data_IF_793634817534
#
_entry.id   IF_793634817534
#
_cell.length_a   1.000
_cell.length_b   1.000
_cell.length_c   1.000
_cell.angle_alpha   90.00
_cell.angle_beta   90.00
_cell.angle_gamma   90.00
#
_symmetry.space_group_name_H-M   'P 1'
#
loop_
_entity.id
_entity.type
_entity.pdbx_description
1 polymer ?
#
# COMPACT_ATOMS: atom_id res chain seq x y z
N UNK A 1 1.20 14.18 -2.17
CA UNK A 1 1.08 14.44 -1.05
C UNK A 1 1.68 13.47 -0.05
N UNK A 2 1.64 12.17 0.00
CA UNK A 2 2.09 10.81 0.62
C UNK A 2 3.78 11.01 0.75
N UNK A 3 3.83 11.00 -0.80
CA UNK A 3 6.03 11.33 -1.06
C UNK A 3 6.46 12.62 0.01
N UNK A 4 5.88 13.52 0.14
CA UNK A 4 6.21 14.52 0.28
C UNK A 4 6.60 14.35 2.16
N UNK A 5 5.50 13.99 2.53
CA UNK A 5 4.73 13.07 4.02
C UNK A 5 6.02 11.84 4.85
N UNK A 6 6.12 11.25 3.19
CA UNK A 6 7.24 9.97 3.54
C UNK A 6 8.87 10.46 4.22
N UNK A 7 9.31 11.34 3.27
CA UNK A 7 10.49 12.65 2.97
C UNK A 7 10.62 12.95 4.68
N UNK A 8 9.68 14.23 4.77
CA UNK A 8 9.56 14.85 6.36
C UNK A 8 9.62 14.11 6.89
N UNK A 9 9.03 12.91 7.12
CA UNK A 9 8.71 11.97 8.11
C UNK A 9 10.47 11.35 8.35
N UNK A 10 11.03 11.55 7.41
CA UNK A 10 12.41 11.37 7.65
C UNK A 10 12.41 9.33 7.27
N UNK A 11 11.51 8.87 6.48
CA UNK A 11 11.55 7.11 5.97
C UNK A 11 12.71 7.09 4.74
N UNK A 12 12.82 6.25 4.32
CA UNK A 12 13.31 5.68 2.88
C UNK A 12 12.47 6.56 1.67
N UNK A 13 13.25 6.81 0.79
CA UNK A 13 12.27 7.34 -0.45
C UNK A 13 12.33 6.10 -1.34
N UNK A 14 10.69 5.70 -1.38
CA UNK A 14 9.96 4.67 -1.96
C UNK A 14 10.10 4.77 -3.63
N UNK A 15 10.36 3.39 -4.36
CA UNK A 15 9.76 3.30 -5.61
C UNK A 15 8.39 3.46 -6.12
N UNK A 16 8.11 3.91 -6.76
CA UNK A 16 6.73 4.69 -7.06
C UNK A 16 6.07 3.70 -8.11
N UNK A 17 4.58 3.66 -8.23
CA UNK A 17 4.36 2.89 -8.92
C UNK A 17 4.38 1.65 -9.26
N UNK A 18 5.12 0.93 -8.43
CA UNK A 18 6.05 -0.72 -8.79
C UNK A 18 4.63 -1.58 -8.87
N UNK A 19 5.26 -2.16 -10.43
CA UNK A 19 4.49 -3.45 -10.76
C UNK A 19 5.29 -4.95 -10.39
N UNK A 20 4.28 -5.79 -10.03
CA UNK A 20 4.71 -7.54 -9.56
C UNK A 20 3.93 -7.81 -10.31
N UNK A 21 4.59 -9.04 -11.24
CA UNK A 21 3.67 -10.03 -12.39
C UNK A 21 4.15 -11.49 -11.50
N UNK A 22 2.71 -11.47 -10.94
CA UNK A 22 2.51 -13.37 -10.28
C UNK A 22 2.71 -14.41 -11.29
N UNK A 23 3.03 -15.58 -11.27
CA UNK A 23 3.22 -16.22 -11.87
C UNK A 23 2.41 -16.98 -12.64
N UNK A 24 0.92 -16.50 -12.33
CA UNK A 24 -0.27 -16.69 -13.36
C UNK A 24 0.16 -15.44 -14.58
N UNK A 25 0.88 -15.03 -14.38
CA UNK A 25 0.69 -14.02 -15.14
C UNK A 25 0.09 -11.94 -14.78
N UNK A 26 -0.35 -12.42 -13.73
CA UNK A 26 -1.61 -11.70 -13.66
C UNK A 26 -0.62 -10.28 -12.98
N UNK A 27 -1.08 -9.51 -12.88
CA UNK A 27 0.08 -7.90 -12.22
C UNK A 27 -0.70 -6.86 -11.35
N UNK A 28 -0.21 -6.85 -10.46
CA UNK A 28 -0.40 -5.95 -9.29
C UNK A 28 0.20 -4.59 -9.03
N UNK A 29 -0.32 -3.19 -8.86
CA UNK A 29 0.84 -2.30 -8.72
C UNK A 29 0.43 -1.59 -7.45
N UNK A 30 1.65 -1.08 -7.14
CA UNK A 30 1.64 -0.51 -5.40
C UNK A 30 2.06 0.89 -5.38
N UNK A 31 1.10 1.81 -4.99
CA UNK A 31 1.75 2.77 -4.85
C UNK A 31 3.08 3.36 -4.32
N UNK A 32 3.62 2.77 -3.62
CA UNK A 32 5.02 2.92 -2.77
C UNK A 32 5.70 1.35 -2.66
N UNK A 33 6.80 1.16 -2.67
CA UNK A 33 7.44 0.06 -2.63
C UNK A 33 8.94 0.80 -2.22
N UNK A 34 9.56 -0.23 -1.24
CA UNK A 34 10.81 -0.23 -0.13
C UNK A 34 11.24 -1.54 -0.02
N UNK A 35 11.70 -2.19 -1.38
CA UNK A 35 12.09 -3.61 -1.40
C UNK A 35 13.11 -3.68 -0.63
N UNK A 36 14.10 -2.83 0.02
CA UNK A 36 15.32 -3.30 1.28
C UNK A 36 14.69 -3.73 2.58
N UNK A 37 12.89 -3.59 2.34
CA UNK A 37 12.48 -3.30 3.97
C UNK A 37 11.58 -4.28 3.63
N UNK A 38 10.91 -4.89 2.64
CA UNK A 38 9.88 -5.77 2.05
C UNK A 38 8.40 -5.14 2.06
N UNK A 39 8.61 -3.98 2.57
CA UNK A 39 7.52 -3.08 2.87
C UNK A 39 7.21 -2.35 1.41
N UNK A 40 5.55 -2.36 0.57
CA UNK A 40 4.78 -2.15 0.34
C UNK A 40 3.82 -0.55 0.65
N UNK A 41 3.61 0.25 0.28
CA UNK A 41 2.29 1.56 0.72
C UNK A 41 1.23 1.77 -0.32
N UNK A 42 0.33 1.98 0.15
CA UNK A 42 -0.88 2.10 -0.84
C UNK A 42 -2.10 3.28 -0.02
N UNK A 43 -1.97 4.32 -0.81
CA UNK A 43 -2.79 5.47 -0.52
C UNK A 43 -4.27 5.70 -1.19
N UNK A 44 -5.24 5.62 -0.81
CA UNK A 44 -6.39 5.84 -1.19
C UNK A 44 -7.09 4.43 -1.12
N UNK A 45 -5.67 3.21 -1.33
CA UNK A 45 -6.20 2.12 -2.12
C UNK A 45 -7.43 1.06 -1.60
N UNK A 46 -8.82 1.45 -1.04
CA UNK A 46 -9.74 1.03 -0.90
C UNK A 46 -10.93 1.55 -1.88
N UNK A 47 -10.75 2.63 -2.49
CA UNK A 47 -12.02 3.32 -3.25
C UNK A 47 -11.33 3.43 -4.44
N UNK A 48 -9.92 3.15 -5.22
CA UNK A 48 -9.85 2.69 -6.48
C UNK A 48 -10.21 1.65 -7.30
N UNK A 49 -10.41 0.44 -6.79
CA UNK A 49 -10.76 -0.71 -7.44
C UNK A 49 -12.18 -0.67 -7.05
N UNK A 50 -13.49 -0.14 -6.47
CA UNK A 50 -14.42 -0.34 -6.17
C UNK A 50 -15.02 0.78 -7.06
N UNK A 51 -14.82 1.64 -7.26
CA UNK A 51 -15.72 2.91 -7.84
C UNK A 51 -16.18 2.79 -9.12
N UNK A 52 -15.49 2.11 -10.10
CA UNK A 52 -15.97 2.53 -11.80
C UNK A 52 -16.37 0.91 -12.54
N UNK A 53 -15.18 0.01 -12.29
CA UNK A 53 -15.39 -1.35 -13.07
C UNK A 53 -15.72 -2.13 -12.61
N UNK A 54 -15.81 -2.39 -11.26
CA UNK A 54 -16.57 -3.70 -10.12
C UNK A 54 -17.64 -3.48 -9.68
N UNK A 55 -17.80 -2.47 -9.03
CA UNK A 55 -19.20 -1.83 -8.34
C UNK A 55 -20.74 -2.31 -8.70
N UNK A 56 -20.67 -2.24 -10.74
CA UNK A 56 -21.49 -2.66 -11.23
C UNK A 56 -22.51 -3.97 -10.72
N UNK A 57 -21.45 -4.94 -10.04
CA UNK A 57 -22.18 -6.18 -10.49
C UNK A 57 -21.30 -6.85 -9.12
N UNK A 58 -20.69 -6.05 -8.43
CA UNK A 58 -19.51 -6.93 -7.16
C UNK A 58 -20.19 -6.90 -5.93
N UNK A 59 -20.44 -8.19 -5.50
CA UNK A 59 -20.58 -7.78 -3.80
C UNK A 59 -19.29 -7.36 -3.31
N UNK A 60 -19.66 -6.55 -2.14
CA UNK A 60 -18.81 -5.60 -1.00
C UNK A 60 -18.35 -7.09 -0.64
N UNK A 61 -18.49 -8.21 -0.57
CA UNK A 61 -17.80 -9.18 0.32
C UNK A 61 -16.98 -9.81 -0.98
N UNK A 62 -16.78 -9.96 -1.92
CA UNK A 62 -16.11 -10.22 -3.51
C UNK A 62 -14.78 -8.95 -3.31
N UNK A 63 -15.07 -7.74 -3.24
CA UNK A 63 -13.82 -6.75 -3.30
C UNK A 63 -13.31 -6.70 -2.24
N UNK A 64 -13.60 -7.02 -1.00
CA UNK A 64 -12.68 -7.28 0.14
C UNK A 64 -12.17 -9.35 0.08
N UNK A 65 -12.34 -9.48 -0.85
CA UNK A 65 -11.71 -11.27 -0.91
C UNK A 65 -10.45 -10.96 -2.11
N UNK A 66 -11.21 -9.99 -2.80
CA UNK A 66 -9.51 -9.85 -3.70
C UNK A 66 -8.69 -8.95 -3.30
N UNK A 67 -9.28 -7.58 -2.71
CA UNK A 67 -8.16 -7.56 -1.81
C UNK A 67 -7.46 -8.43 -0.63
N UNK A 68 -8.16 -8.75 -0.35
CA UNK A 68 -6.78 -10.19 0.75
C UNK A 68 -6.27 -11.04 0.06
N UNK A 69 -6.83 -11.53 -0.68
CA UNK A 69 -5.76 -12.43 -2.24
C UNK A 69 -4.80 -11.33 -2.80
N UNK A 70 -4.76 -10.55 -3.04
CA UNK A 70 -3.89 -9.50 -4.05
C UNK A 70 -2.69 -9.42 -2.43
N UNK A 71 -3.26 -9.07 -1.53
CA UNK A 71 -1.97 -9.06 -0.23
C UNK A 71 -1.69 -10.38 0.03
N UNK A 72 -2.10 -11.36 0.15
CA UNK A 72 -1.70 -12.57 0.00
C UNK A 72 -0.67 -12.97 -1.23
N UNK A 73 -0.94 -12.56 -2.08
CA UNK A 73 -0.04 -12.95 -3.44
C UNK A 73 0.83 -12.27 -3.43
N UNK A 74 0.93 -10.89 -2.98
CA UNK A 74 2.29 -10.09 -3.01
C UNK A 74 3.21 -10.06 -1.66
N UNK A 75 2.50 -11.08 -0.83
CA UNK A 75 3.63 -11.18 0.62
C UNK A 75 3.81 -12.97 -0.29
N UNK A 76 3.14 -13.58 -0.71
CA UNK A 76 3.64 -14.65 -0.84
C UNK A 76 4.50 -15.28 -2.38
N UNK A 77 4.73 -14.17 -3.26
CA UNK A 77 5.36 -14.28 -4.19
C UNK A 77 6.47 -13.38 -3.96
N UNK A 78 6.46 -11.91 -3.69
CA UNK A 78 6.91 -10.85 -3.50
C UNK A 78 8.30 -10.76 -2.66
N UNK A 79 7.86 -10.87 -1.02
CA UNK A 79 7.76 -10.97 -0.01
C UNK A 79 7.38 -9.08 0.36
N UNK A 80 6.56 -8.95 -0.04
CA UNK A 80 5.64 -7.42 0.29
C UNK A 80 4.78 -7.28 1.37
N UNK A 81 4.61 -7.29 2.55
CA UNK A 81 4.63 -6.50 3.32
C UNK A 81 3.30 -5.42 3.07
N UNK A 82 2.15 -5.23 3.10
CA UNK A 82 1.46 -3.50 2.56
C UNK A 82 0.78 -2.84 3.99
N UNK A 83 1.13 -1.93 3.52
CA UNK A 83 1.03 -0.57 4.64
C UNK A 83 -0.16 0.17 3.79
N UNK A 84 -1.26 0.61 4.70
CA UNK A 84 -2.15 1.20 3.87
C UNK A 84 -2.38 2.27 4.62
N UNK A 85 -3.08 3.77 4.13
CA UNK A 85 -3.51 4.93 4.80
C UNK A 85 -4.01 5.87 3.93
N UNK A 86 -4.70 6.41 5.02
CA UNK A 86 -6.12 7.04 3.90
C UNK A 86 -5.83 8.72 3.97
N UNK A 87 -6.71 9.45 3.38
CA UNK A 87 -6.55 10.95 3.77
C UNK A 87 -6.22 11.33 5.28
N UNK A 88 -7.50 10.61 6.35
CA UNK A 88 -7.27 11.53 7.39
C UNK A 88 -6.34 11.43 8.03
N UNK A 89 -5.04 9.90 7.71
CA UNK A 89 -3.80 9.84 8.50
C UNK A 89 -2.88 10.99 7.82
N UNK A 90 -2.93 11.15 6.88
CA UNK A 90 -1.86 12.69 6.34
C UNK A 90 -3.06 13.88 6.88
N UNK A 91 -3.55 13.82 7.92
CA UNK A 91 -4.07 15.07 8.99
C UNK A 91 -2.62 15.67 9.98
N UNK A 92 -3.03 16.17 11.51
CA UNK A 92 -2.14 16.51 11.88
C UNK A 92 -0.62 16.00 12.28
N UNK A 93 0.14 16.40 11.21
CA UNK A 93 1.77 15.61 10.91
C UNK A 93 1.55 14.95 10.49
N UNK A 94 0.74 13.97 9.81
CA UNK A 94 0.88 12.74 9.06
C UNK A 94 1.46 11.63 10.59
N UNK A 95 0.60 11.44 11.63
CA UNK A 95 1.38 10.31 12.65
C UNK A 95 0.23 9.14 11.82
N UNK A 96 -1.02 8.61 11.14
CA UNK A 96 -1.12 7.99 10.83
C UNK A 96 -0.46 7.20 9.91
N UNK A 97 -0.19 8.48 8.81
CA UNK A 97 1.05 8.00 7.96
C UNK A 97 2.23 7.02 8.41
N UNK A 98 2.52 7.64 9.45
CA UNK A 98 3.75 7.00 10.05
C UNK A 98 3.93 6.39 11.17
N UNK A 99 2.94 5.88 11.57
CA UNK A 99 2.46 4.51 12.63
C UNK A 99 2.19 3.31 11.58
N UNK A 100 1.37 3.31 10.58
CA UNK A 100 1.44 2.47 9.93
C UNK A 100 2.59 2.23 8.65
N UNK A 101 2.82 3.14 8.95
CA UNK A 101 5.00 2.19 7.75
C UNK A 101 5.81 2.01 9.22
N UNK A 102 5.63 2.02 10.52
CA UNK A 102 6.45 1.36 11.11
C UNK A 102 5.80 0.63 11.77
N UNK A 103 4.60 0.35 11.79
CA UNK A 103 3.87 -1.30 11.70
C UNK A 103 4.29 -2.10 10.59
N UNK A 104 4.22 -1.47 9.55
CA UNK A 104 4.45 -2.22 8.13
C UNK A 104 6.80 -2.77 8.59
N UNK A 105 7.10 -2.43 9.68
CA UNK A 105 8.47 -2.85 9.68
C UNK A 105 9.29 -1.85 8.83
N UNK A 106 9.19 -0.14 8.30
CA UNK A 106 9.58 0.75 8.03
C UNK A 106 10.55 1.45 8.95
N UNK A 107 12.11 1.17 8.83
CA UNK A 107 12.46 2.22 9.92
C UNK A 107 12.66 3.77 9.76
N UNK A 108 12.30 4.84 10.83
CA UNK A 108 12.40 5.87 10.95
C UNK A 108 13.90 5.91 11.27
N UNK A 109 13.91 7.42 10.62
CA UNK A 109 14.77 8.10 10.70
C UNK A 109 15.01 9.27 11.93
N UNK A 110 13.87 9.60 12.38
CA UNK A 110 13.22 10.56 13.39
C UNK A 110 12.31 10.04 14.41
N UNK A 111 12.93 9.34 15.25
CA UNK A 111 12.03 8.66 16.53
C UNK A 111 11.79 9.85 17.43
#
# INVERSE_FOLDING_TARGET
MSRAHIRLLGFPDPRLQQRFVDPDGSVAVVDFDWPEFGVSGEFDGFVKYSTDEYLKDSLPADVLWREKERERRLKRYHDRDVARWVWSDLGSGAIGLRDELIAAGLPCSRS
#
